data_IF_845986625411
#
_entry.id   IF_845986625411
#
_cell.length_a   1.000
_cell.length_b   1.000
_cell.length_c   1.000
_cell.angle_alpha   90.00
_cell.angle_beta   90.00
_cell.angle_gamma   90.00
#
_symmetry.space_group_name_H-M   'P 1'
#
loop_
_entity.id
_entity.type
_entity.pdbx_description
1 polymer ?
#
# COMPACT_ATOMS: atom_id res chain seq x y z
N UNK A 1 13.77 -16.52 3.54
CA UNK A 1 12.75 -15.88 4.56
C UNK A 1 11.63 -14.87 3.90
N UNK A 2 12.08 -14.27 3.18
CA UNK A 2 11.20 -13.22 2.88
C UNK A 2 10.39 -13.77 1.89
N UNK A 3 10.40 -14.54 1.16
CA UNK A 3 9.37 -15.20 0.52
C UNK A 3 8.39 -15.97 1.24
N UNK A 4 8.38 -16.28 2.19
CA UNK A 4 8.05 -17.38 3.39
C UNK A 4 6.87 -16.34 4.17
N UNK A 5 7.46 -15.17 4.52
CA UNK A 5 6.54 -14.38 5.28
C UNK A 5 5.41 -14.15 4.53
N UNK A 6 5.87 -13.50 2.98
CA UNK A 6 4.69 -13.00 2.51
C UNK A 6 3.46 -13.90 2.01
N UNK A 7 4.50 -15.37 1.86
CA UNK A 7 3.31 -16.11 1.60
C UNK A 7 2.15 -16.39 2.35
N UNK A 8 2.85 -16.60 3.32
CA UNK A 8 1.60 -16.79 4.92
C UNK A 8 0.93 -15.38 4.76
N UNK A 9 1.65 -14.41 4.80
CA UNK A 9 0.83 -12.77 5.17
C UNK A 9 -0.56 -12.95 3.79
N UNK A 10 0.06 -13.07 2.80
CA UNK A 10 -0.99 -13.08 1.92
C UNK A 10 -1.87 -14.10 1.45
N UNK A 11 -1.63 -15.62 2.38
CA UNK A 11 -2.61 -16.92 2.39
C UNK A 11 -3.40 -16.24 3.74
N UNK A 12 -3.18 -15.62 4.83
CA UNK A 12 -4.46 -14.95 5.89
C UNK A 12 -5.19 -14.14 5.65
N UNK A 13 -4.19 -12.99 4.34
CA UNK A 13 -5.47 -11.65 4.10
C UNK A 13 -6.10 -12.36 3.04
N UNK A 14 -5.81 -13.66 2.27
CA UNK A 14 -6.47 -14.22 1.25
C UNK A 14 -7.91 -14.23 1.88
N UNK A 15 -7.60 -15.32 2.73
CA UNK A 15 -8.50 -15.98 3.44
C UNK A 15 -9.79 -14.77 4.15
N UNK A 16 -9.64 -13.53 5.04
CA UNK A 16 -9.86 -12.17 5.23
C UNK A 16 -10.77 -11.79 4.24
N UNK A 17 -10.07 -11.22 2.65
CA UNK A 17 -10.80 -10.87 1.70
C UNK A 17 -11.69 -12.13 0.67
N UNK A 18 -11.35 -12.97 1.00
CA UNK A 18 -12.80 -14.19 0.58
C UNK A 18 -14.03 -13.98 1.34
N UNK A 19 -14.03 -13.36 2.74
CA UNK A 19 -15.13 -13.40 3.51
C UNK A 19 -15.68 -11.79 3.49
N UNK A 20 -14.83 -10.88 2.23
CA UNK A 20 -15.06 -9.67 2.59
C UNK A 20 -15.13 -8.78 3.80
N UNK A 21 -13.87 -8.86 4.39
CA UNK A 21 -13.17 -8.43 5.60
C UNK A 21 -12.26 -7.89 4.61
N UNK A 22 -11.54 -6.66 4.86
CA UNK A 22 -10.16 -5.42 4.77
C UNK A 22 -10.18 -5.37 6.00
N UNK A 23 -8.55 -5.51 6.09
CA UNK A 23 -8.25 -5.58 7.51
C UNK A 23 -7.86 -3.52 8.07
N UNK A 24 -7.33 -3.20 6.95
CA UNK A 24 -7.21 -1.69 7.08
C UNK A 24 -6.26 -0.91 8.08
N UNK A 25 -4.99 -2.11 9.00
CA UNK A 25 -3.71 -1.57 9.25
C UNK A 25 -3.04 -2.45 9.37
N UNK A 26 -2.64 -2.81 8.31
CA UNK A 26 -1.30 -3.86 7.63
C UNK A 26 -0.29 -3.23 7.73
N UNK A 27 0.90 -3.46 8.79
CA UNK A 27 2.17 -3.07 9.33
C UNK A 27 2.71 -4.29 9.66
N UNK A 28 4.22 -4.40 10.19
CA UNK A 28 5.01 -5.13 10.73
C UNK A 28 4.48 -5.58 11.55
N UNK A 29 4.50 -4.71 12.73
CA UNK A 29 4.11 -4.18 14.15
C UNK A 29 2.45 -5.81 14.19
N UNK A 30 1.67 -5.51 13.12
CA UNK A 30 0.28 -6.34 13.22
C UNK A 30 0.53 -7.75 12.34
N UNK A 31 1.83 -8.25 12.14
CA UNK A 31 2.57 -9.73 11.56
C UNK A 31 3.16 -10.04 12.87
N UNK A 32 2.45 -11.01 13.55
CA UNK A 32 3.19 -11.93 14.64
C UNK A 32 3.92 -13.05 14.47
N UNK A 33 4.48 -13.87 14.53
CA UNK A 33 5.66 -14.53 14.37
C UNK A 33 4.91 -15.76 15.58
N UNK A 34 5.15 -16.99 15.65
CA UNK A 34 4.89 -17.56 16.55
C UNK A 34 6.08 -18.35 16.79
N UNK A 35 6.63 -19.09 17.66
CA UNK A 35 7.90 -19.77 18.04
C UNK A 35 7.82 -20.97 17.14
N UNK A 36 6.69 -21.45 16.40
CA UNK A 36 7.31 -22.31 15.08
C UNK A 36 7.11 -21.97 13.91
N UNK A 37 7.63 -20.29 13.97
CA UNK A 37 7.80 -19.41 12.62
C UNK A 37 6.58 -19.42 11.43
N UNK A 38 5.02 -19.42 12.57
CA UNK A 38 4.17 -19.02 11.54
C UNK A 38 3.59 -17.98 12.30
N UNK A 39 3.17 -17.19 10.81
CA UNK A 39 2.74 -15.71 10.70
C UNK A 39 1.29 -15.98 10.78
N UNK A 40 1.35 -14.43 11.83
CA UNK A 40 -0.66 -14.56 12.14
C UNK A 40 -0.63 -13.21 11.99
N UNK A 41 -2.07 -12.92 11.08
CA UNK A 41 -2.73 -11.65 10.95
C UNK A 41 -2.98 -10.99 12.34
N UNK A 42 -2.74 -9.77 13.20
CA UNK A 42 -3.24 -9.17 14.32
C UNK A 42 -3.81 -7.91 14.58
N UNK A 43 -4.41 -7.69 15.40
CA UNK A 43 -5.07 -6.11 15.71
C UNK A 43 -5.78 -6.24 14.42
N UNK A 44 -7.37 -6.12 14.95
CA UNK A 44 -8.47 -6.50 13.80
C UNK A 44 -9.67 -5.18 14.38
N UNK A 45 -8.76 -4.14 15.23
CA UNK A 45 -9.35 -3.27 15.57
C UNK A 45 -9.96 -2.39 14.29
N UNK A 46 -8.99 -1.90 13.29
CA UNK A 46 -10.03 -1.04 12.29
C UNK A 46 -10.48 -2.16 11.46
N UNK A 47 -10.51 -3.34 11.00
CA UNK A 47 -11.13 -4.25 10.22
C UNK A 47 -13.17 -4.25 9.95
N UNK A 48 -13.06 -4.04 8.46
CA UNK A 48 -13.99 -4.35 7.99
C UNK A 48 -15.11 -5.12 7.21
N UNK A 49 -16.13 -4.91 7.37
CA UNK A 49 -16.57 -5.43 6.07
C UNK A 49 -16.61 -4.54 4.46
N UNK A 50 -17.00 -4.97 3.67
CA UNK A 50 -16.54 -3.96 2.36
C UNK A 50 -17.93 -4.73 1.35
N UNK A 51 -18.41 -4.08 0.37
CA UNK A 51 -18.82 -4.86 -0.71
C UNK A 51 -20.62 -4.35 -0.76
N UNK A 52 -20.83 -3.46 0.49
CA UNK A 52 -21.92 -3.12 0.57
C UNK A 52 -22.68 -1.71 -0.36
N UNK A 53 -23.45 -1.88 -0.93
CA UNK A 53 -23.34 -0.21 -1.44
C UNK A 53 -23.93 0.67 -1.09
N UNK A 54 -23.44 1.82 -1.05
CA UNK A 54 -23.60 3.04 -0.43
C UNK A 54 -23.08 3.09 0.94
N UNK A 55 -22.14 2.51 1.38
CA UNK A 55 -21.54 2.54 2.97
C UNK A 55 -20.30 2.81 2.65
N UNK A 56 -19.82 4.44 3.42
CA UNK A 56 -18.71 5.16 3.32
C UNK A 56 -18.12 4.40 4.15
N UNK A 57 -16.91 4.05 4.05
CA UNK A 57 -15.71 3.84 5.20
C UNK A 57 -14.60 4.97 5.21
N UNK A 58 -14.52 4.90 6.65
CA UNK A 58 -13.63 5.84 7.84
C UNK A 58 -12.36 5.53 7.09
N UNK A 59 -11.95 7.60 6.35
CA UNK A 59 -10.78 7.72 5.81
C UNK A 59 -9.43 7.20 6.89
N UNK A 60 -9.78 7.93 7.69
CA UNK A 60 -8.60 8.06 9.00
C UNK A 60 -7.73 7.04 9.89
N UNK A 61 -7.88 5.05 8.35
CA UNK A 61 -7.34 4.52 9.03
C UNK A 61 -6.12 4.22 8.45
N UNK A 62 -5.49 3.25 8.62
CA UNK A 62 -3.98 2.78 8.40
C UNK A 62 -3.06 3.47 8.86
N UNK A 63 -1.52 2.91 9.60
CA UNK A 63 -0.34 3.59 9.96
C UNK A 63 -0.15 4.44 8.56
N UNK A 64 -0.04 5.92 8.96
CA UNK A 64 0.35 6.22 7.90
C UNK A 64 1.81 6.01 6.55
N UNK A 65 2.72 5.38 6.96
CA UNK A 65 3.41 4.99 6.31
C UNK A 65 3.08 3.69 5.21
N UNK A 66 2.35 3.03 5.64
CA UNK A 66 1.37 1.85 4.90
C UNK A 66 0.20 2.68 4.34
N UNK A 67 -0.47 3.62 4.08
CA UNK A 67 -1.54 4.37 3.76
C UNK A 67 -1.03 4.45 2.16
N UNK A 68 -2.78 4.15 1.59
CA UNK A 68 -2.41 3.58 -0.23
C UNK A 68 -2.72 5.57 -0.62
N UNK A 69 -2.47 5.76 -2.08
CA UNK A 69 -2.36 6.89 -2.20
C UNK A 69 -4.07 7.44 -2.12
N UNK A 70 -5.10 6.38 -2.49
CA UNK A 70 -6.70 6.78 -2.53
C UNK A 70 -7.03 6.90 -1.38
N UNK A 71 -6.59 6.45 -0.12
CA UNK A 71 -6.93 7.08 1.03
C UNK A 71 -6.25 8.40 1.38
N UNK A 72 -5.35 8.40 1.42
CA UNK A 72 -4.55 9.84 1.41
C UNK A 72 -5.60 10.92 0.30
N UNK A 73 -6.01 10.47 -0.81
CA UNK A 73 -6.77 11.05 -1.88
C UNK A 73 -8.48 11.71 -0.96
N UNK A 74 -8.66 11.21 -0.31
CA UNK A 74 -9.82 11.31 0.27
C UNK A 74 -11.20 10.45 -0.79
N UNK A 75 -10.65 9.43 -1.33
CA UNK A 75 -11.29 8.69 -1.57
C UNK A 75 -12.45 7.75 -0.60
N UNK A 76 -13.74 7.72 -0.84
CA UNK A 76 -14.81 7.54 0.32
C UNK A 76 -15.01 6.06 -0.43
N UNK A 77 -15.10 5.52 -1.26
CA UNK A 77 -14.84 4.17 -1.89
C UNK A 77 -14.17 3.34 -1.92
N UNK A 78 -13.18 2.34 -0.90
CA UNK A 78 -12.36 1.66 -1.14
C UNK A 78 -12.67 0.06 -0.72
N UNK A 79 -11.64 -0.94 -0.87
CA UNK A 79 -11.96 -2.26 -1.07
C UNK A 79 -10.97 -2.72 -0.34
N UNK A 80 -10.32 -4.23 -0.55
CA UNK A 80 -9.23 -5.14 -0.20
C UNK A 80 -8.21 -4.15 -1.22
N UNK A 81 -8.03 -3.58 -1.82
CA UNK A 81 -6.71 -2.85 -2.70
C UNK A 81 -5.88 -2.26 -1.96
N UNK A 82 -6.50 -1.70 -0.83
CA UNK A 82 -5.74 -0.96 0.36
C UNK A 82 -5.45 -1.80 1.12
N UNK A 83 -5.61 -2.94 1.30
CA UNK A 83 -4.51 -3.83 2.51
C UNK A 83 -3.28 -4.35 1.33
N UNK A 84 -3.13 -4.95 0.20
CA UNK A 84 -2.35 -5.05 -0.88
C UNK A 84 -1.58 -3.66 -1.22
N UNK A 85 -1.78 -2.75 -0.87
CA UNK A 85 -0.52 -1.34 -1.11
C UNK A 85 -0.21 -1.45 0.47
N UNK A 86 -0.50 -2.07 1.64
CA UNK A 86 0.27 -1.92 2.89
C UNK A 86 1.02 -3.06 2.75
N UNK A 87 0.67 -4.24 2.19
CA UNK A 87 1.61 -5.55 1.74
C UNK A 87 2.88 -5.51 0.98
N UNK A 88 2.55 -4.23 -0.32
CA UNK A 88 3.68 -3.98 -1.11
C UNK A 88 4.97 -3.03 -0.47
N UNK A 89 4.40 -2.04 0.96
CA UNK A 89 5.10 -1.65 1.58
C UNK A 89 6.22 -2.53 2.96
N UNK A 90 5.03 -3.25 3.42
CA UNK A 90 5.85 -4.28 3.94
C UNK A 90 6.71 -5.06 2.78
N UNK A 91 6.85 -5.65 2.17
CA UNK A 91 7.48 -6.71 0.74
C UNK A 91 8.65 -5.81 0.87
N UNK A 92 8.59 -4.11 -0.03
CA UNK A 92 10.01 -3.46 0.52
C UNK A 92 10.37 -2.98 1.75
N UNK A 93 9.77 -2.96 2.90
CA UNK A 93 10.46 -3.02 3.88
C UNK A 93 11.58 -3.88 4.41
N UNK A 94 10.93 -5.07 4.23
CA UNK A 94 11.84 -6.52 4.01
C UNK A 94 12.97 -6.96 3.70
N UNK A 95 12.84 -5.89 2.43
CA UNK A 95 13.89 -6.22 1.10
C UNK A 95 15.45 -4.93 1.29
N UNK A 96 14.91 -3.85 1.93
CA UNK A 96 15.15 -2.30 2.64
C UNK A 96 15.72 -2.50 3.85
N UNK A 97 15.27 -3.15 4.69
CA UNK A 97 15.63 -3.37 6.35
C UNK A 97 14.90 -1.92 6.88
N UNK A 98 14.20 -0.92 6.10
CA UNK A 98 13.69 0.51 6.23
C UNK A 98 12.42 0.69 6.03
N UNK A 99 11.93 1.49 6.73
CA UNK A 99 10.45 2.13 5.53
C UNK A 99 10.79 2.62 4.39
N UNK A 100 9.93 2.23 3.50
CA UNK A 100 10.42 2.37 1.95
C UNK A 100 9.87 3.48 1.70
N UNK A 101 8.46 4.27 1.79
CA UNK A 101 7.38 5.28 1.67
C UNK A 101 7.59 6.30 2.69
N UNK A 102 8.57 6.60 3.41
CA UNK A 102 8.45 7.14 5.04
C UNK A 102 8.60 8.58 4.22
N UNK A 103 7.87 9.50 5.28
CA UNK A 103 7.48 10.78 4.96
C UNK A 103 8.58 11.66 6.30
N UNK A 104 8.67 12.35 6.19
CA UNK A 104 9.82 13.30 7.19
C UNK A 104 8.92 13.27 8.54
N UNK A 105 9.88 12.92 9.84
CA UNK A 105 9.77 12.08 11.07
C UNK A 105 8.72 13.04 11.65
N UNK A 106 9.21 14.61 11.47
CA UNK A 106 8.75 15.45 12.65
C UNK A 106 7.66 16.14 11.81
N UNK A 107 6.68 15.59 10.72
CA UNK A 107 6.11 16.31 10.26
C UNK A 107 4.89 15.14 9.74
N UNK A 108 4.29 14.39 10.59
CA UNK A 108 3.53 13.32 9.22
C UNK A 108 2.45 14.20 9.02
N UNK A 109 2.26 14.39 8.23
CA UNK A 109 1.30 14.51 7.29
C UNK A 109 0.63 13.63 6.27
N UNK A 110 -0.42 13.99 5.63
CA UNK A 110 -1.24 12.78 4.99
C UNK A 110 0.00 13.69 3.17
N UNK A 111 0.07 14.86 3.28
CA UNK A 111 0.36 15.65 1.76
C UNK A 111 1.70 14.99 2.08
N UNK A 112 2.74 15.11 3.03
CA UNK A 112 3.67 14.84 3.00
C UNK A 112 3.89 12.96 2.87
N UNK A 113 3.09 12.29 3.14
CA UNK A 113 3.01 10.78 2.80
C UNK A 113 2.85 10.87 1.67
N UNK A 114 1.87 11.67 0.65
CA UNK A 114 1.42 11.58 -0.34
C UNK A 114 2.98 11.98 -1.31
N UNK A 115 3.99 13.03 -0.97
CA UNK A 115 5.29 13.74 -1.09
C UNK A 115 6.25 12.32 -1.43
N UNK A 116 6.32 11.52 -0.19
CA UNK A 116 6.80 10.33 -0.17
C UNK A 116 6.62 9.81 -1.19
N UNK A 117 5.73 9.08 -1.59
CA UNK A 117 4.78 8.17 -2.74
C UNK A 117 5.62 8.78 -3.90
N UNK A 118 5.07 9.89 -4.11
CA UNK A 118 5.46 10.18 -5.73
C UNK A 118 6.98 10.15 -5.86
N UNK A 119 7.42 10.48 -4.56
CA UNK A 119 9.54 11.02 -4.65
C UNK A 119 9.94 9.56 -5.08
N UNK A 120 8.99 8.32 -5.01
CA UNK A 120 10.09 6.93 -4.87
C UNK A 120 9.02 6.33 -6.44
N UNK A 121 7.58 6.63 -6.65
CA UNK A 121 6.88 5.99 -7.48
C UNK A 121 6.31 6.80 -8.51
N UNK A 122 6.73 7.94 -8.28
CA UNK A 122 6.71 8.81 -9.44
C UNK A 122 5.24 9.60 -9.32
N UNK A 123 4.68 10.35 -10.23
CA UNK A 123 2.95 10.88 -9.96
C UNK A 123 2.59 9.96 -11.25
N UNK A 124 1.05 9.52 -11.01
CA UNK A 124 0.26 9.07 -11.82
C UNK A 124 -0.24 10.17 -12.72
N UNK A 125 -0.27 9.30 -14.18
CA UNK A 125 -1.14 10.25 -15.11
C UNK A 125 -2.48 9.62 -15.03
N UNK A 126 -3.53 10.19 -16.21
CA UNK A 126 -4.78 9.93 -15.66
C UNK A 126 -4.80 8.16 -16.72
N UNK A 127 -3.29 7.76 -17.55
CA UNK A 127 -3.37 6.58 -18.14
C UNK A 127 -2.75 5.32 -17.15
N UNK A 128 -2.25 5.97 -16.38
CA UNK A 128 -1.62 4.83 -15.30
C UNK A 128 -3.27 5.03 -14.09
N UNK A 129 -3.53 5.75 -13.75
CA UNK A 129 -4.94 6.01 -12.89
C UNK A 129 -6.33 6.85 -13.05
N UNK A 130 -6.80 6.53 -14.27
CA UNK A 130 -8.41 7.28 -14.35
C UNK A 130 -9.09 7.57 -13.53
N UNK A 131 -9.49 6.81 -12.68
CA UNK A 131 -10.09 7.20 -10.95
C UNK A 131 -9.40 8.87 -10.27
N UNK A 132 -8.47 9.36 -11.07
CA UNK A 132 -7.88 10.76 -10.60
C UNK A 132 -9.36 11.77 -11.13
N UNK A 133 -9.82 11.23 -11.78
CA UNK A 133 -11.09 12.43 -12.15
C UNK A 133 -11.88 12.61 -11.18
N UNK A 134 -12.28 11.29 -10.33
CA UNK A 134 -13.30 11.12 -9.42
C UNK A 134 -12.66 11.64 -8.26
N UNK A 135 -11.56 12.03 -8.14
CA UNK A 135 -10.73 12.86 -6.65
C UNK A 135 -11.63 14.14 -6.25
N UNK A 136 -12.45 14.52 -7.21
CA UNK A 136 -12.59 16.01 -6.77
C UNK A 136 -11.52 17.38 -6.57
N UNK A 137 -11.80 17.79 -5.36
CA UNK A 137 -10.81 18.96 -5.36
C UNK A 137 -9.30 18.13 -4.89
N UNK A 138 -9.56 17.39 -4.83
CA UNK A 138 -8.08 16.70 -4.38
C UNK A 138 -6.97 16.40 -5.81
N UNK A 139 -7.83 16.21 -6.74
CA UNK A 139 -7.46 16.12 -8.60
C UNK A 139 -6.23 17.03 -8.07
N UNK A 140 -6.31 18.28 -8.18
CA UNK A 140 -5.18 19.24 -8.07
C UNK A 140 -3.81 18.65 -7.80
N UNK A 141 -4.07 17.75 -6.47
CA UNK A 141 -2.33 17.26 -5.85
C UNK A 141 -2.17 16.54 -6.31
N UNK A 142 -2.68 15.64 -7.68
CA UNK A 142 -1.76 15.21 -8.77
C UNK A 142 -1.52 15.98 -9.85
N UNK A 143 -2.33 16.95 -10.10
CA UNK A 143 -2.26 17.67 -11.45
C UNK A 143 -0.92 17.92 -11.63
N UNK A 144 -0.94 18.96 -10.68
CA UNK A 144 -0.03 20.25 -10.23
C UNK A 144 1.46 19.13 -9.66
N UNK A 145 1.21 17.91 -9.30
CA UNK A 145 2.27 17.60 -9.04
C UNK A 145 3.42 16.52 -10.04
N UNK A 146 2.44 16.69 -11.12
CA UNK A 146 2.92 16.01 -12.64
C UNK A 146 4.52 16.42 -13.43
N UNK A 147 5.08 15.78 -13.50
CA UNK A 147 6.57 15.99 -13.91
C UNK A 147 7.69 16.64 -13.12
N UNK A 148 7.60 16.83 -11.61
CA UNK A 148 7.84 17.14 -10.47
C UNK A 148 8.54 15.93 -9.92
N UNK A 149 8.27 14.80 -10.17
CA UNK A 149 8.45 13.17 -9.55
C UNK A 149 8.87 12.17 -10.68
N UNK A 150 9.64 11.79 -10.99
CA UNK A 150 9.72 10.48 -11.84
C UNK A 150 10.08 9.15 -11.03
N UNK A 151 9.38 8.29 -11.31
CA UNK A 151 9.40 6.69 -10.73
C UNK A 151 10.75 6.87 -10.50
N UNK A 152 11.30 6.00 -9.58
CA UNK A 152 12.61 5.59 -9.04
C UNK A 152 12.97 4.08 -8.86
N UNK A 153 14.10 3.61 -9.70
CA UNK A 153 14.24 2.20 -9.64
C UNK A 153 14.38 1.68 -8.63
N UNK A 154 13.44 0.75 -7.98
CA UNK A 154 13.79 0.11 -6.54
C UNK A 154 15.14 -0.63 -6.25
N UNK A 155 15.82 -1.41 -7.79
CA UNK A 155 16.98 -2.06 -7.37
C UNK A 155 18.07 -1.01 -7.12
N UNK A 156 18.06 0.55 -7.13
CA UNK A 156 18.92 0.96 -7.54
C UNK A 156 19.35 2.02 -6.21
N UNK A 157 18.22 1.31 -5.23
CA UNK A 157 17.72 1.92 -3.73
C UNK A 157 19.15 1.47 -3.11
N UNK A 158 19.88 2.67 -1.82
CA UNK A 158 20.65 1.59 -1.24
C UNK A 158 20.29 0.81 -0.32
N UNK A 159 20.51 -0.12 0.48
CA UNK A 159 20.31 -1.25 1.25
C UNK A 159 19.29 -2.46 -0.03
N UNK A 160 18.95 -2.18 -1.30
CA UNK A 160 18.42 -3.33 -2.09
C UNK A 160 19.77 -4.07 -2.84
N UNK A 161 20.53 -5.30 -2.31
CA UNK A 161 21.03 -6.11 -2.88
C UNK A 161 20.25 -7.35 -2.89
N UNK A 162 20.84 -7.43 -4.41
CA UNK A 162 20.20 -8.60 -5.29
C UNK A 162 18.49 -9.00 -5.30
N UNK A 163 17.51 -8.37 -5.52
CA UNK A 163 16.30 -8.42 -5.51
C UNK A 163 16.05 -8.84 -6.89
N UNK A 164 15.42 -10.58 -7.36
CA UNK A 164 15.20 -9.94 -8.63
C UNK A 164 14.43 -9.48 -9.45
N UNK A 165 14.91 -9.68 -10.48
CA UNK A 165 13.34 -9.38 -11.68
C UNK A 165 12.01 -9.75 -11.05
N UNK A 166 11.70 -10.75 -10.81
CA UNK A 166 10.38 -10.96 -10.43
C UNK A 166 10.10 -10.32 -8.77
N UNK A 167 10.97 -9.97 -7.80
CA UNK A 167 10.77 -9.29 -6.96
C UNK A 167 10.03 -7.99 -6.87
N UNK A 168 10.72 -7.35 -7.81
CA UNK A 168 10.51 -6.24 -8.52
C UNK A 168 9.28 -5.87 -9.41
N UNK A 169 9.08 -6.86 -10.20
CA UNK A 169 7.45 -7.02 -10.71
C UNK A 169 6.93 -7.16 -9.53
N UNK A 170 6.82 -8.18 -8.73
CA UNK A 170 5.33 -8.18 -7.64
C UNK A 170 5.54 -6.94 -7.03
N UNK A 171 6.55 -6.32 -6.39
CA UNK A 171 6.31 -4.91 -5.54
C UNK A 171 5.80 -3.74 -6.95
N UNK A 172 6.09 -3.76 -8.05
CA UNK A 172 5.07 -2.80 -9.04
C UNK A 172 3.88 -3.53 -9.14
N UNK A 173 3.42 -4.43 -9.02
CA UNK A 173 1.63 -4.92 -9.10
C UNK A 173 1.33 -5.00 -7.65
N UNK A 174 1.99 -4.49 -6.50
CA UNK A 174 1.41 -4.17 -5.21
C UNK A 174 1.21 -2.83 -5.20
N UNK A 175 2.19 -2.36 -5.37
CA UNK A 175 2.21 -0.86 -5.51
C UNK A 175 1.83 0.53 -6.75
N UNK A 176 0.46 -0.65 -7.55
CA UNK A 176 -0.14 0.35 -8.58
C UNK A 176 -0.84 1.66 -8.17
N UNK A 177 -1.16 2.67 -8.75
CA UNK A 177 -1.77 3.82 -8.54
C UNK A 177 -3.05 3.52 -8.37
N UNK A 178 -3.83 2.62 -8.91
CA UNK A 178 -4.52 2.07 -9.43
C UNK A 178 -5.43 1.42 -9.28
N UNK A 179 -6.34 1.49 -8.06
CA UNK A 179 -6.99 0.13 -7.08
C UNK A 179 -7.20 -0.81 -8.00
N UNK A 180 -7.97 -0.89 -9.02
CA UNK A 180 -8.58 -1.73 -9.65
C UNK A 180 -7.64 -2.49 -10.55
N UNK A 181 -6.44 -1.84 -10.84
CA UNK A 181 -5.28 -3.23 -11.33
C UNK A 181 -4.28 -3.45 -10.46
N UNK A 182 -4.47 -2.89 -8.91
CA UNK A 182 -3.75 -3.56 -8.25
C UNK A 182 -3.74 -5.10 -8.15
N UNK A 183 -2.60 -6.09 -7.96
CA UNK A 183 -2.80 -7.48 -7.88
C UNK A 183 -3.69 -7.44 -6.44
N UNK A 184 -4.60 -8.82 -6.44
CA UNK A 184 -4.83 -9.57 -5.32
C UNK A 184 -4.23 -10.70 -4.64
N UNK A 185 -5.03 -11.09 -3.92
CA UNK A 185 -4.25 -12.88 -3.16
C UNK A 185 -4.65 -13.60 -3.83
N UNK A 186 -5.31 -13.51 -4.96
CA UNK A 186 -5.97 -14.57 -5.77
C UNK A 186 -5.05 -15.27 -6.67
#
# INVERSE_FOLDING_TARGET
HIKAFMKMTLEGLGHLHKQFIIHRDLKPNNLLLTDQGILKLADFGFARSFGSPGRELTLRVATIEYRCPELLLCMKQYGSAIDMWSVGCIFAELMLRRIYLAGPINNRSELNQLDAIYKYRGVPTLTDWPGIIDLGDMQSLVTENQGRFFRKDFTTLPGVYGASEDAVDLLDKFLHFDPNKRITCE
#
